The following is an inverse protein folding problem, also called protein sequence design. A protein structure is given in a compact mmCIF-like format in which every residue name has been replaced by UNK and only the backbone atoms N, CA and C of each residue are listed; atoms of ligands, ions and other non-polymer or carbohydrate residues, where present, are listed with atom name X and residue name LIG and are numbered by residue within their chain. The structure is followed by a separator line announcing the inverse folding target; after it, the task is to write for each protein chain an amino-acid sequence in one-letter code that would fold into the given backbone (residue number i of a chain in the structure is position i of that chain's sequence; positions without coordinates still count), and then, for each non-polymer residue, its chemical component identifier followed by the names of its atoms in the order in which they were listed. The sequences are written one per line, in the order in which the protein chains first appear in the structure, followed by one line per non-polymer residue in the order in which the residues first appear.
data_IF_873396532264
#
_entry.id   IF_873396532264
#
_cell.length_a   1.000
_cell.length_b   1.000
_cell.length_c   1.000
_cell.angle_alpha   90.00
_cell.angle_beta   90.00
_cell.angle_gamma   90.00
#
_symmetry.space_group_name_H-M   'P 1'
#
loop_
_entity.id
_entity.type
_entity.pdbx_description
1 polymer ?
#
# COMPACT_ATOMS: atom_id res chain seq x y z
N UNK A 1 -56.54 14.11 -48.96
CA UNK A 1 -56.00 14.22 -47.79
C UNK A 1 -55.29 13.12 -47.50
N UNK A 2 -55.20 11.45 -48.05
CA UNK A 2 -54.16 10.73 -48.06
C UNK A 2 -52.65 11.10 -48.42
N UNK A 3 -52.37 11.85 -49.43
CA UNK A 3 -51.31 12.45 -50.07
C UNK A 3 -50.52 13.28 -48.95
N UNK A 4 -51.87 14.01 -48.11
CA UNK A 4 -50.78 14.92 -47.57
C UNK A 4 -50.38 14.08 -45.98
N UNK A 5 -51.30 13.00 -45.99
CA UNK A 5 -51.02 12.32 -44.44
C UNK A 5 -49.59 11.41 -44.90
N UNK A 6 -49.48 10.68 -45.94
CA UNK A 6 -48.45 10.13 -46.43
C UNK A 6 -47.00 11.39 -46.06
N UNK A 7 -47.35 12.40 -46.92
CA UNK A 7 -46.42 13.13 -46.96
C UNK A 7 -45.74 13.52 -44.76
N UNK A 8 -46.54 13.89 -44.52
CA UNK A 8 -46.00 13.98 -42.87
C UNK A 8 -45.93 12.53 -42.00
N UNK A 9 -46.04 11.57 -42.90
CA UNK A 9 -45.36 10.22 -41.57
C UNK A 9 -43.69 10.12 -42.44
N UNK A 10 -43.77 10.39 -43.78
CA UNK A 10 -42.25 10.14 -44.08
C UNK A 10 -41.46 11.19 -43.45
N UNK A 11 -42.13 12.95 -43.21
CA UNK A 11 -41.16 13.63 -42.37
C UNK A 11 -40.98 13.41 -41.26
N UNK A 12 -41.72 12.81 -40.64
CA UNK A 12 -41.89 12.26 -39.21
C UNK A 12 -40.78 11.31 -38.88
N UNK A 13 -40.88 9.76 -39.90
CA UNK A 13 -39.55 8.91 -39.88
C UNK A 13 -38.27 9.89 -40.08
N UNK A 14 -37.69 10.71 -40.90
CA UNK A 14 -36.84 11.22 -41.43
C UNK A 14 -36.72 12.39 -40.21
N UNK A 15 -36.99 12.79 -39.36
CA UNK A 15 -36.90 13.41 -38.18
C UNK A 15 -36.54 12.48 -37.25
N UNK A 16 -36.90 11.58 -36.76
CA UNK A 16 -36.69 10.47 -36.13
C UNK A 16 -35.39 9.91 -35.89
N UNK A 17 -34.77 9.83 -37.59
CA UNK A 17 -33.75 9.34 -38.09
C UNK A 17 -32.36 10.01 -37.91
N UNK A 18 -32.93 11.13 -38.22
CA UNK A 18 -31.60 12.14 -37.95
C UNK A 18 -31.57 12.63 -36.11
N UNK A 19 -32.59 12.53 -35.30
CA UNK A 19 -32.02 12.39 -34.15
C UNK A 19 -31.71 10.89 -33.23
N UNK A 20 -31.86 9.53 -34.29
CA UNK A 20 -31.11 8.54 -33.72
C UNK A 20 -29.60 8.84 -33.70
N UNK A 21 -29.87 8.90 -35.17
CA UNK A 21 -28.35 9.25 -35.38
C UNK A 21 -27.39 10.68 -34.76
N UNK A 22 -27.73 11.71 -34.51
CA UNK A 22 -27.23 12.79 -33.35
C UNK A 22 -26.73 12.02 -32.29
N UNK A 23 -27.70 11.08 -31.35
CA UNK A 23 -27.74 10.63 -30.08
C UNK A 23 -26.45 9.35 -30.33
N UNK A 24 -26.97 8.55 -31.81
CA UNK A 24 -25.31 7.58 -31.26
C UNK A 24 -24.10 8.15 -31.69
N UNK A 25 -24.00 9.69 -32.20
CA UNK A 25 -22.52 10.19 -33.02
C UNK A 25 -21.90 10.65 -30.82
N UNK A 26 -23.02 11.31 -30.50
CA UNK A 26 -23.08 11.82 -29.28
C UNK A 26 -22.35 10.77 -28.22
N UNK A 27 -23.37 9.75 -28.26
CA UNK A 27 -22.81 8.56 -26.96
C UNK A 27 -21.71 8.14 -27.55
N UNK A 28 -21.08 7.89 -28.55
CA UNK A 28 -19.57 7.30 -29.00
C UNK A 28 -18.29 8.98 -28.71
N UNK A 29 -18.95 9.83 -29.24
CA UNK A 29 -17.82 10.65 -28.51
C UNK A 29 -17.40 10.50 -27.03
N UNK A 30 -19.43 10.96 -26.10
CA UNK A 30 -18.81 10.83 -24.69
C UNK A 30 -18.33 9.42 -24.04
N UNK A 31 -18.75 8.37 -25.07
CA UNK A 31 -17.64 7.08 -24.91
C UNK A 31 -16.15 7.18 -25.00
N UNK A 32 -15.61 7.84 -25.78
CA UNK A 32 -14.61 7.90 -26.47
C UNK A 32 -13.62 9.36 -25.51
N UNK A 33 -14.50 9.84 -24.80
CA UNK A 33 -14.08 11.05 -24.17
C UNK A 33 -13.77 10.64 -22.28
N UNK A 34 -14.89 9.79 -21.87
CA UNK A 34 -15.11 8.78 -21.14
C UNK A 34 -13.90 7.45 -20.85
N UNK A 35 -13.25 7.20 -21.79
CA UNK A 35 -12.20 6.46 -22.11
C UNK A 35 -11.14 6.92 -22.03
N UNK A 36 -10.84 8.08 -23.02
CA UNK A 36 -9.54 8.84 -22.65
C UNK A 36 -8.92 9.29 -21.43
N UNK A 37 -10.32 10.43 -20.40
CA UNK A 37 -10.11 10.50 -19.44
C UNK A 37 -9.72 9.55 -18.21
N UNK A 38 -10.51 8.35 -18.52
CA UNK A 38 -9.99 6.56 -17.79
C UNK A 38 -8.43 7.03 -18.15
N UNK A 39 -8.13 6.94 -19.40
CA UNK A 39 -6.34 6.37 -20.07
C UNK A 39 -5.85 7.32 -19.12
N UNK A 40 -6.26 8.30 -19.45
CA UNK A 40 -5.36 9.93 -19.16
C UNK A 40 -5.00 9.66 -17.25
N UNK A 41 -5.98 9.04 -16.33
CA UNK A 41 -5.74 9.21 -15.31
C UNK A 41 -4.99 7.74 -15.35
N UNK A 42 -4.93 6.23 -15.89
CA UNK A 42 -3.76 5.40 -16.42
C UNK A 42 -2.33 6.03 -16.25
N UNK A 43 -2.50 6.81 -17.28
CA UNK A 43 -0.57 7.75 -17.97
C UNK A 43 -0.26 8.29 -16.98
N UNK A 44 -0.75 8.65 -15.84
CA UNK A 44 -0.09 9.06 -14.65
C UNK A 44 1.00 7.95 -13.97
N UNK A 45 0.47 7.18 -13.98
CA UNK A 45 0.99 5.37 -13.16
C UNK A 45 1.72 5.23 -14.42
N UNK A 46 3.19 5.35 -14.78
CA UNK A 46 3.84 4.30 -14.14
C UNK A 46 3.98 3.40 -13.66
N UNK A 47 3.67 2.08 -13.66
CA UNK A 47 3.22 1.22 -13.01
C UNK A 47 4.72 0.57 -13.68
N UNK A 48 5.98 0.60 -13.14
CA UNK A 48 6.82 -0.29 -12.71
C UNK A 48 6.04 -1.63 -12.57
N UNK A 49 6.12 -2.64 -12.76
CA UNK A 49 5.76 -4.11 -12.86
C UNK A 49 6.98 -4.20 -11.36
N UNK A 50 6.70 -3.82 -10.27
CA UNK A 50 7.88 -4.00 -9.38
C UNK A 50 7.23 -5.63 -8.59
N UNK A 51 8.36 -6.20 -8.65
CA UNK A 51 8.35 -7.59 -8.03
C UNK A 51 7.66 -7.09 -6.43
N UNK A 52 6.81 -8.24 -6.03
CA UNK A 52 5.88 -8.02 -5.20
C UNK A 52 6.83 -8.22 -3.73
N UNK A 53 6.28 -7.45 -2.48
CA UNK A 53 7.17 -7.05 -1.39
C UNK A 53 7.68 -8.36 -0.63
N UNK A 54 6.70 -9.25 -0.76
CA UNK A 54 6.93 -10.56 -0.41
C UNK A 54 8.40 -11.01 -0.56
N UNK A 55 8.78 -10.83 -1.68
CA UNK A 55 10.03 -11.21 -2.31
C UNK A 55 11.22 -10.63 -1.62
N UNK A 56 11.09 -9.25 -1.61
CA UNK A 56 11.82 -8.36 -0.89
C UNK A 56 12.17 -8.45 0.46
N UNK A 57 10.91 -9.26 1.70
CA UNK A 57 10.75 -9.35 3.10
C UNK A 57 11.47 -10.40 3.13
N UNK A 58 11.57 -11.84 2.40
CA UNK A 58 12.31 -12.82 2.09
C UNK A 58 14.06 -13.09 2.03
N UNK A 59 14.29 -11.56 1.46
CA UNK A 59 16.16 -11.78 1.58
C UNK A 59 16.55 -10.36 3.15
N UNK A 60 15.39 -9.91 3.18
CA UNK A 60 15.81 -8.23 4.61
C UNK A 60 15.50 -9.29 6.03
N UNK A 61 14.02 -10.22 6.01
CA UNK A 61 13.77 -11.04 7.10
C UNK A 61 14.77 -12.10 7.98
N UNK A 62 14.99 -12.05 8.56
CA UNK A 62 15.36 -13.70 9.15
C UNK A 62 14.65 -14.82 8.55
N UNK A 63 15.06 -16.02 8.23
CA UNK A 63 14.54 -17.04 8.43
C UNK A 63 13.38 -18.06 9.28
N UNK A 64 12.20 -18.28 9.38
CA UNK A 64 11.56 -18.47 10.24
C UNK A 64 11.81 -19.63 11.30
N UNK A 65 12.48 -20.01 10.53
CA UNK A 65 13.42 -21.31 11.15
C UNK A 65 14.63 -21.06 12.14
N UNK A 66 15.41 -19.55 11.97
CA UNK A 66 16.33 -19.11 12.14
C UNK A 66 15.63 -18.44 13.76
N UNK A 67 14.36 -17.58 13.27
CA UNK A 67 13.98 -16.89 14.58
C UNK A 67 13.78 -18.17 15.50
N UNK A 68 13.42 -19.23 15.33
CA UNK A 68 12.38 -20.60 16.42
C UNK A 68 13.87 -20.63 17.12
N UNK A 69 14.80 -21.12 16.17
CA UNK A 69 16.16 -21.52 16.63
C UNK A 69 16.77 -20.54 17.80
N UNK A 70 16.54 -19.09 17.38
CA UNK A 70 17.03 -18.55 18.51
C UNK A 70 16.22 -18.63 19.60
N UNK A 71 14.56 -18.16 19.56
CA UNK A 71 14.18 -18.38 20.32
C UNK A 71 14.02 -19.10 21.65
N UNK A 72 14.38 -20.58 20.77
CA UNK A 72 14.55 -21.81 21.89
C UNK A 72 16.24 -21.90 22.24
N UNK A 73 16.70 -20.69 22.31
CA UNK A 73 18.19 -20.88 23.36
C UNK A 73 18.13 -20.50 24.33
N UNK A 74 18.71 -21.38 25.61
CA UNK A 74 18.97 -21.35 27.12
C UNK A 74 18.35 -20.02 27.43
N UNK A 75 19.31 -19.49 26.78
CA UNK A 75 19.40 -17.75 27.27
C UNK A 75 18.44 -17.34 27.33
N UNK A 76 17.24 -17.31 26.88
CA UNK A 76 15.69 -16.86 27.05
C UNK A 76 14.34 -17.27 27.69
N UNK A 77 15.09 -18.43 28.23
CA UNK A 77 14.11 -18.78 29.06
C UNK A 77 13.12 -19.01 28.44
N UNK A 78 12.31 -19.27 27.43
CA UNK A 78 10.75 -19.10 27.21
C UNK A 78 10.76 -20.76 26.81
N UNK A 79 8.72 -20.98 27.50
CA UNK A 79 8.37 -21.88 27.80
C UNK A 79 7.87 -22.04 26.10
N UNK A 80 7.96 -23.38 25.18
CA UNK A 80 7.64 -24.19 23.96
C UNK A 80 6.50 -23.31 23.53
N UNK A 81 4.90 -23.12 24.28
CA UNK A 81 3.75 -22.02 24.02
C UNK A 81 4.32 -20.90 23.60
N UNK A 82 5.14 -20.09 25.07
CA UNK A 82 5.46 -18.85 24.59
C UNK A 82 6.46 -18.45 23.32
N UNK A 83 7.50 -19.46 23.06
CA UNK A 83 8.05 -19.70 21.54
C UNK A 83 6.86 -19.73 20.19
N UNK A 84 6.08 -20.31 20.16
CA UNK A 84 4.96 -20.16 18.92
C UNK A 84 4.31 -19.30 19.36
N UNK A 85 3.71 -18.56 20.34
CA UNK A 85 2.99 -17.59 20.28
C UNK A 85 3.73 -16.06 19.63
N UNK A 86 5.28 -16.05 19.99
CA UNK A 86 6.17 -15.31 19.29
C UNK A 86 6.30 -15.54 17.77
N UNK A 87 6.14 -16.71 17.43
CA UNK A 87 6.78 -17.09 16.03
C UNK A 87 5.46 -16.92 15.14
N UNK A 88 3.89 -16.90 15.81
CA UNK A 88 2.98 -16.60 15.34
C UNK A 88 2.42 -15.14 14.99
N UNK A 89 2.65 -14.57 16.02
CA UNK A 89 3.02 -12.58 16.43
C UNK A 89 3.55 -12.62 15.21
N UNK A 90 4.95 -13.18 15.06
CA UNK A 90 5.91 -12.49 13.78
C UNK A 90 5.15 -12.66 12.37
N UNK A 91 4.49 -13.84 12.25
CA UNK A 91 4.31 -14.35 11.33
C UNK A 91 2.63 -13.06 10.27
N UNK A 92 1.99 -13.06 11.75
CA UNK A 92 0.71 -12.22 11.49
C UNK A 92 1.23 -10.67 10.90
N UNK A 93 2.23 -10.44 12.19
CA UNK A 93 2.58 -9.04 11.87
C UNK A 93 3.21 -9.24 10.64
N UNK A 94 4.03 -10.08 9.88
CA UNK A 94 4.54 -9.45 8.44
C UNK A 94 3.14 -9.59 7.38
N UNK A 95 2.85 -10.94 7.50
CA UNK A 95 1.33 -10.51 6.61
C UNK A 95 0.65 -9.55 6.04
N UNK A 96 0.08 -8.99 7.52
CA UNK A 96 -0.14 -7.44 7.52
C UNK A 96 0.81 -6.28 7.20
N UNK A 97 1.60 -6.59 7.18
CA UNK A 97 2.24 -5.38 6.81
C UNK A 97 2.86 -6.09 4.80
N UNK A 98 2.48 -6.81 4.72
CA UNK A 98 2.78 -7.30 3.06
C UNK A 98 1.56 -7.03 3.13
N UNK A 99 0.29 -7.36 3.41
CA UNK A 99 -1.10 -6.63 2.75
C UNK A 99 -1.06 -4.67 2.87
N UNK A 100 -0.90 -4.44 3.96
CA UNK A 100 -0.88 -3.06 3.81
C UNK A 100 -0.16 -2.42 2.80
N UNK A 101 1.06 -2.90 2.43
CA UNK A 101 1.92 -2.54 0.94
C UNK A 101 1.17 -2.39 0.08
N UNK A 102 0.63 -3.91 -0.62
CA UNK A 102 -0.17 -4.30 -1.51
C UNK A 102 -1.49 -3.81 -1.61
N UNK A 103 -2.21 -3.27 -0.90
CA UNK A 103 -3.54 -2.23 -0.27
C UNK A 103 -2.69 -1.16 -1.30
N UNK A 104 -1.72 -0.51 -0.15
CA UNK A 104 -1.31 1.32 -1.32
C UNK A 104 -1.42 1.06 -2.43
N UNK A 105 -0.14 -0.03 -2.79
CA UNK A 105 -0.03 -0.25 -4.13
C UNK A 105 -1.14 -0.42 -5.17
N UNK A 106 -2.13 -1.05 -4.70
CA UNK A 106 -3.52 -1.17 -5.43
C UNK A 106 -4.06 0.12 -5.89
N UNK A 107 -4.75 0.79 -4.38
CA UNK A 107 -5.01 2.35 -4.48
C UNK A 107 -4.21 3.65 -4.79
N UNK A 108 -2.69 2.79 -5.50
CA UNK A 108 -1.72 4.25 -5.72
C UNK A 108 -1.44 5.15 -4.98
N UNK A 109 -1.49 4.50 -3.45
CA UNK A 109 -0.89 5.22 -2.37
C UNK A 109 0.40 4.63 -1.99
N UNK A 110 1.84 5.63 -2.44
CA UNK A 110 2.60 5.88 -2.42
C UNK A 110 3.63 5.86 -0.27
N UNK A 111 3.06 6.40 0.19
CA UNK A 111 3.40 6.29 1.82
C UNK A 111 2.84 6.00 2.55
N UNK A 112 3.78 5.52 3.76
CA UNK A 112 3.03 4.33 4.88
C UNK A 112 3.63 5.43 6.23
N UNK A 113 3.11 4.89 7.11
CA UNK A 113 3.52 5.05 8.20
C UNK A 113 3.81 4.49 8.93
N UNK A 114 4.40 3.94 9.92
CA UNK A 114 4.44 3.35 11.14
C UNK A 114 4.31 3.77 12.76
N UNK A 115 3.35 2.87 13.07
CA UNK A 115 2.73 3.44 14.51
C UNK A 115 3.32 2.59 15.54
N UNK A 116 4.63 3.30 16.71
CA UNK A 116 4.97 2.98 17.48
C UNK A 116 4.19 3.18 18.83
N UNK A 117 3.89 1.50 19.08
CA UNK A 117 3.29 1.62 20.72
C UNK A 117 4.09 1.94 21.75
N UNK A 118 4.10 2.28 22.59
CA UNK A 118 4.54 2.16 24.08
C UNK A 118 5.72 1.79 24.60
N UNK A 119 5.38 -0.13 24.15
CA UNK A 119 6.27 -1.18 24.22
C UNK A 119 7.28 -1.11 23.69
N UNK A 120 7.42 -0.73 22.16
CA UNK A 120 8.50 -0.47 21.33
C UNK A 120 9.27 0.69 21.20
N UNK A 121 8.99 1.90 21.81
CA UNK A 121 9.76 3.11 22.09
C UNK A 121 10.92 3.59 22.28
N UNK A 122 11.42 2.32 23.53
CA UNK A 122 12.63 2.65 23.14
C UNK A 122 13.86 1.47 22.34
N UNK A 123 13.27 0.83 21.73
CA UNK A 123 13.68 0.23 20.35
C UNK A 123 13.77 0.56 19.66
N UNK A 124 12.84 1.03 19.05
CA UNK A 124 12.47 1.44 17.82
C UNK A 124 12.67 3.67 17.69
N UNK A 125 13.56 3.31 18.63
CA UNK A 125 14.23 5.03 18.29
C UNK A 125 14.63 5.70 17.26
N UNK A 126 15.05 5.12 16.44
CA UNK A 126 15.38 5.44 14.88
C UNK A 126 13.96 5.86 14.30
N UNK A 127 12.93 5.72 14.63
CA UNK A 127 11.68 6.28 13.86
C UNK A 127 11.09 7.43 14.54
N UNK A 128 10.40 8.99 14.41
CA UNK A 128 9.39 9.65 14.59
C UNK A 128 8.02 9.59 14.70
N UNK A 129 6.73 9.59 15.66
CA UNK A 129 5.67 9.62 15.36
C UNK A 129 5.48 9.81 14.20
N UNK A 130 6.02 11.45 13.58
CA UNK A 130 6.03 12.46 12.62
C UNK A 130 6.18 11.51 11.00
N UNK A 131 7.20 10.63 10.89
CA UNK A 131 7.84 10.33 10.02
C UNK A 131 7.13 9.08 9.24
N UNK A 132 7.38 9.00 8.07
CA UNK A 132 6.55 8.54 6.68
C UNK A 132 7.98 8.03 5.72
N UNK A 133 7.45 6.72 5.60
CA UNK A 133 8.33 6.31 4.18
C UNK A 133 7.24 6.13 3.12
N UNK A 134 8.25 5.89 2.03
CA UNK A 134 7.38 6.20 0.76
C UNK A 134 7.57 4.75 0.35
N UNK A 135 7.00 3.97 -0.76
CA UNK A 135 6.63 2.81 -1.68
C UNK A 135 8.69 2.18 -2.04
N UNK A 136 9.09 3.32 -2.83
CA UNK A 136 10.27 3.28 -3.06
C UNK A 136 11.32 3.37 -2.20
N UNK A 137 11.61 3.35 -0.53
CA UNK A 137 12.52 3.32 0.48
C UNK A 137 11.95 2.08 0.64
N UNK A 138 10.87 1.64 0.65
CA UNK A 138 9.98 0.13 1.70
C UNK A 138 10.60 -1.13 0.23
N UNK A 139 10.71 -0.30 -1.11
CA UNK A 139 11.11 -1.62 -1.77
C UNK A 139 12.99 -1.50 -1.86
N UNK A 140 13.67 -0.05 -1.64
CA UNK A 140 14.91 -0.86 -1.33
C UNK A 140 15.69 -0.71 -0.60
N UNK A 141 14.90 -0.99 1.08
CA UNK A 141 15.24 -1.48 2.13
C UNK A 141 13.85 -1.72 2.98
N UNK A 142 13.73 -3.38 2.29
CA UNK A 142 12.82 -3.83 3.24
C UNK A 142 12.94 -4.21 4.53
N UNK A 143 13.73 -4.04 5.36
CA UNK A 143 14.30 -4.28 6.75
C UNK A 143 13.32 -2.96 7.20
N UNK A 144 13.18 -1.88 6.73
CA UNK A 144 12.30 -0.42 7.62
C UNK A 144 10.96 -1.15 8.23
N UNK A 145 10.53 -2.35 7.47
CA UNK A 145 9.40 -2.55 7.81
C UNK A 145 9.40 -3.56 8.81
N UNK A 146 7.86 -3.76 9.56
CA UNK A 146 7.65 -4.00 10.82
C UNK A 146 7.12 -5.98 10.30
N UNK A 147 8.00 -6.44 11.37
CA UNK A 147 8.05 -6.47 12.62
C UNK A 147 9.73 -6.40 12.90
N UNK A 148 9.96 -5.73 13.76
CA UNK A 148 11.77 -5.54 14.03
C UNK A 148 12.14 -7.50 14.47
N UNK A 149 11.66 -7.25 15.61
CA UNK A 149 12.08 -8.32 16.77
C UNK A 149 11.25 -9.44 17.31
N UNK A 150 11.35 -10.26 17.34
CA UNK A 150 9.90 -10.84 18.42
C UNK A 150 9.35 -10.53 19.56
N UNK A 151 7.72 -10.54 19.53
CA UNK A 151 6.99 -9.36 20.39
C UNK A 151 7.22 -7.67 19.81
N UNK A 152 7.40 -7.45 18.56
CA UNK A 152 7.31 -6.19 18.24
C UNK A 152 5.63 -5.78 18.16
N UNK A 153 5.17 -4.85 18.30
CA UNK A 153 3.59 -4.06 18.20
C UNK A 153 3.64 -2.94 17.11
N UNK A 154 4.36 -3.04 16.43
CA UNK A 154 4.68 -1.72 15.31
C UNK A 154 3.42 -2.49 14.64
N UNK A 155 2.92 -1.38 13.94
CA UNK A 155 2.19 -1.20 13.37
C UNK A 155 2.51 -0.36 11.88
N UNK A 156 2.33 -1.13 10.01
CA UNK A 156 2.24 -0.25 8.89
C UNK A 156 0.62 0.36 8.80
N UNK A 157 0.77 1.22 8.83
CA UNK A 157 -0.06 1.94 7.94
C UNK A 157 -0.62 2.79 6.68
N UNK A 158 -1.48 3.28 6.11
CA UNK A 158 -1.48 4.17 4.82
C UNK A 158 -1.13 5.24 5.53
N UNK A 159 -0.50 6.40 4.88
CA UNK A 159 0.03 7.42 5.50
C UNK A 159 -2.00 8.47 4.89
N UNK A 160 -2.68 9.08 5.45
CA UNK A 160 -3.37 9.57 4.89
C UNK A 160 -3.46 10.68 4.43
N UNK A 161 -3.71 11.42 3.47
CA UNK A 161 -3.25 13.07 3.14
C UNK A 161 -3.79 14.36 4.37
N UNK A 162 -5.03 13.68 4.91
CA UNK A 162 -5.67 15.03 6.21
C UNK A 162 -5.03 14.67 7.59
N UNK A 163 -4.40 13.08 7.45
CA UNK A 163 -4.04 13.41 9.12
C UNK A 163 -2.80 14.01 9.23
N UNK A 164 -2.67 15.14 10.40
CA UNK A 164 -1.48 15.48 10.99
C UNK A 164 -1.30 15.20 12.22
N UNK A 165 0.17 14.67 12.24
CA UNK A 165 0.61 13.11 13.17
C UNK A 165 1.54 15.24 14.15
N UNK A 166 1.67 16.29 13.82
CA UNK A 166 2.31 17.69 14.60
C UNK A 166 2.31 18.54 13.95
N UNK A 167 2.65 19.57 14.65
CA UNK A 167 2.57 21.03 14.28
C UNK A 167 3.48 21.28 13.17
N UNK A 168 4.41 20.23 12.81
CA UNK A 168 5.18 20.37 11.91
C UNK A 168 5.17 19.32 10.91
N UNK A 169 4.40 19.29 10.89
CA UNK A 169 3.58 18.17 9.39
C UNK A 169 4.30 16.92 9.29
N UNK A 170 4.24 16.19 8.32
CA UNK A 170 4.88 14.67 7.70
C UNK A 170 6.59 14.83 7.30
N UNK A 171 7.63 14.46 8.11
CA UNK A 171 8.79 14.33 7.70
C UNK A 171 9.19 13.04 6.80
N UNK A 172 9.84 13.03 6.12
CA UNK A 172 9.89 11.37 5.50
C UNK A 172 11.52 11.27 6.58
N UNK A 173 11.35 9.63 6.42
CA UNK A 173 12.52 9.28 7.11
C UNK A 173 14.13 9.22 6.44
N UNK A 174 14.40 9.66 7.03
CA UNK A 174 15.98 9.77 6.46
C UNK A 174 16.44 8.47 6.76
N UNK A 175 17.88 8.48 6.44
CA UNK A 175 18.98 7.51 6.49
C UNK A 175 19.93 8.50 7.51
N UNK A 176 20.43 7.65 8.48
CA UNK A 176 21.24 8.50 9.66
C UNK A 176 22.68 8.11 8.99
N UNK A 177 23.70 8.14 10.34
CA UNK A 177 25.37 7.93 9.37
C UNK A 177 25.78 7.13 8.68
N UNK A 178 26.49 7.10 7.43
CA UNK A 178 26.66 6.10 6.11
C UNK A 178 25.60 6.30 5.46
N UNK A 179 24.71 6.80 5.21
CA UNK A 179 23.43 6.25 4.64
C UNK A 179 22.68 4.97 4.84
N UNK A 180 22.79 5.17 5.93
CA UNK A 180 21.93 3.09 6.42
C UNK A 180 20.88 3.80 7.44
N UNK A 181 19.68 2.67 7.41
CA UNK A 181 18.87 2.87 8.75
C UNK A 181 19.15 2.10 9.99
N UNK A 182 19.13 2.89 11.02
CA UNK A 182 19.45 2.22 12.44
C UNK A 182 18.33 1.71 12.74
N UNK A 183 17.60 0.60 12.10
CA UNK A 183 16.98 -0.45 12.57
C UNK A 183 16.96 -1.31 13.67
N UNK A 184 16.87 -2.01 14.35
CA UNK A 184 16.54 -2.81 15.59
C UNK A 184 16.85 -4.06 15.45
N UNK A 185 18.06 -4.77 15.81
CA UNK A 185 18.60 -6.03 15.86
C UNK A 185 16.86 -6.90 16.02
N UNK A 186 16.74 -7.89 15.49
CA UNK A 186 16.06 -8.91 15.58
C UNK A 186 16.01 -9.86 16.32
N UNK A 187 17.30 -10.17 17.06
CA UNK A 187 17.45 -10.66 18.10
C UNK A 187 17.53 -9.85 19.43
N UNK A 188 16.42 -9.47 19.65
CA UNK A 188 15.66 -8.52 20.55
C UNK A 188 14.31 -9.19 20.73
N UNK A 189 13.85 -9.22 22.46
CA UNK A 189 12.79 -9.69 23.20
C UNK A 189 11.73 -8.42 23.83
N UNK A 190 10.76 -8.07 23.60
CA UNK A 190 10.38 -7.60 23.76
C UNK A 190 8.83 -7.96 24.93
#
# INVERSE_FOLDING_TARGET
MVILLNVIIILFALALAAIGAWVAIQSRNNQDEAELSKKIERSGSYGVLRHSIREDLKHAKPAMAEIKAWLQQPEQNLSPEQVDNYIQQWQNSLDQVISTVEEGDSEGISTFRILIKDKDKDLCCFLHEDNFITREQIHNHPYLLPPYYPGCSCELTLKQPWDNPSKSGWKSLLPQEDGKYKVPDWRQLA
#
